data_IF_839078585121
#
_entry.id   IF_839078585121
#
_cell.length_a   1.000
_cell.length_b   1.000
_cell.length_c   1.000
_cell.angle_alpha   90.00
_cell.angle_beta   90.00
_cell.angle_gamma   90.00
#
_symmetry.space_group_name_H-M   'P 1'
#
loop_
_entity.id
_entity.type
_entity.pdbx_description
1 polymer ?
#
# COMPACT_ATOMS: atom_id res chain seq x y z
N UNK A 1 -6.08 -15.78 3.74
CA UNK A 1 -5.20 -15.15 2.62
C UNK A 1 -6.64 -13.96 2.69
N UNK A 2 -6.55 -12.73 1.67
CA UNK A 2 -7.50 -11.57 1.86
C UNK A 2 -8.86 -11.98 0.99
N UNK A 3 -9.87 -12.00 1.22
CA UNK A 3 -10.44 -12.89 0.24
C UNK A 3 -10.56 -12.31 -1.16
N UNK A 4 -10.11 -11.06 -1.32
CA UNK A 4 -10.39 -10.13 -2.81
C UNK A 4 -9.07 -11.83 -3.92
N UNK A 5 -8.23 -12.10 -3.39
CA UNK A 5 -6.81 -13.04 -3.64
C UNK A 5 -7.54 -14.35 -3.82
N UNK A 6 -8.79 -14.63 -3.02
CA UNK A 6 -9.36 -16.31 -3.58
C UNK A 6 -8.98 -16.98 -4.64
N UNK A 7 -8.47 -17.90 -4.96
CA UNK A 7 -8.37 -18.64 -6.18
C UNK A 7 -7.67 -18.17 -7.21
N UNK A 8 -6.82 -16.84 -6.93
CA UNK A 8 -6.12 -16.40 -7.99
C UNK A 8 -4.59 -17.43 -8.35
N UNK A 9 -4.56 -18.20 -7.59
CA UNK A 9 -3.41 -19.13 -8.11
C UNK A 9 -3.52 -20.03 -9.21
N UNK A 10 -4.84 -20.46 -9.07
CA UNK A 10 -5.75 -20.96 -10.06
C UNK A 10 -5.76 -19.91 -11.49
N UNK A 11 -7.09 -19.11 -11.15
CA UNK A 11 -7.54 -17.91 -12.16
C UNK A 11 -6.68 -17.06 -12.92
N UNK A 12 -6.08 -16.43 -12.40
CA UNK A 12 -4.64 -15.74 -12.30
C UNK A 12 -2.82 -15.87 -12.36
N UNK A 13 -3.09 -17.46 -12.71
CA UNK A 13 -1.83 -17.55 -12.21
C UNK A 13 -0.12 -16.72 -12.68
N UNK A 14 -0.70 -15.73 -13.88
CA UNK A 14 0.53 -14.36 -13.92
C UNK A 14 0.54 -13.49 -13.12
N UNK A 15 -0.42 -12.98 -11.94
CA UNK A 15 -0.73 -12.23 -10.98
C UNK A 15 -0.39 -11.88 -10.05
N UNK A 16 0.23 -13.39 -9.27
CA UNK A 16 0.57 -13.80 -8.17
C UNK A 16 2.03 -13.52 -8.14
N UNK A 17 2.71 -12.87 -9.14
CA UNK A 17 3.90 -12.83 -9.16
C UNK A 17 4.10 -10.67 -8.88
N UNK A 18 2.86 -10.30 -9.08
CA UNK A 18 2.44 -9.05 -8.39
C UNK A 18 2.91 -8.70 -6.54
N UNK A 19 3.69 -7.44 -6.45
CA UNK A 19 4.35 -7.18 -5.45
C UNK A 19 2.90 -7.17 -4.31
N UNK A 20 2.00 -6.59 -4.91
CA UNK A 20 0.68 -6.23 -4.02
C UNK A 20 -0.17 -8.01 -3.52
N UNK A 21 -0.22 -8.99 -4.42
CA UNK A 21 -0.40 -10.27 -4.09
C UNK A 21 0.46 -10.92 -3.46
N UNK A 22 1.64 -10.68 -3.80
CA UNK A 22 2.80 -11.85 -2.51
C UNK A 22 3.16 -10.71 -1.70
N UNK A 23 2.91 -9.22 -1.20
CA UNK A 23 2.71 -9.15 0.06
C UNK A 23 1.71 -9.74 0.83
N UNK A 24 0.40 -9.13 0.53
CA UNK A 24 -0.30 -10.28 0.83
C UNK A 24 -0.05 -11.91 1.12
N UNK A 25 -0.19 -12.38 0.32
CA UNK A 25 -0.01 -14.07 0.68
C UNK A 25 1.16 -14.15 1.55
N UNK A 26 2.50 -13.41 1.38
CA UNK A 26 3.24 -13.79 2.55
C UNK A 26 3.49 -13.21 3.59
N UNK A 27 3.40 -11.18 3.87
CA UNK A 27 3.54 -11.22 4.87
C UNK A 27 2.38 -11.03 5.68
N UNK A 28 1.26 -10.70 5.51
CA UNK A 28 -0.12 -10.57 5.84
C UNK A 28 -0.76 -12.39 6.20
N UNK A 29 0.22 -13.25 5.56
CA UNK A 29 -0.78 -14.93 5.63
C UNK A 29 -0.29 -15.56 6.82
N UNK A 30 1.32 -15.08 7.65
CA UNK A 30 1.65 -15.57 8.67
C UNK A 30 1.54 -15.46 9.87
N UNK A 31 1.27 -16.77 10.64
CA UNK A 31 0.86 -16.61 12.22
C UNK A 31 2.00 -16.10 12.91
N UNK A 32 1.80 -14.87 13.72
CA UNK A 32 2.98 -14.38 14.11
C UNK A 32 1.95 -14.13 15.88
N UNK A 33 2.56 -14.72 16.53
CA UNK A 33 2.39 -14.19 18.05
C UNK A 33 3.98 -14.28 19.01
N UNK A 34 3.82 -13.07 19.52
CA UNK A 34 5.13 -12.82 20.41
C UNK A 34 4.39 -11.63 21.33
N UNK A 35 4.73 -12.11 22.59
CA UNK A 35 4.51 -11.19 24.00
C UNK A 35 5.33 -10.10 24.73
N UNK A 36 6.68 -10.11 23.29
CA UNK A 36 8.07 -9.18 24.08
C UNK A 36 7.57 -7.96 23.58
N UNK A 37 7.53 -6.83 24.73
CA UNK A 37 7.12 -5.49 24.74
C UNK A 37 8.05 -4.70 23.99
N UNK A 38 8.99 -5.29 23.35
CA UNK A 38 9.67 -4.29 22.02
C UNK A 38 8.78 -4.30 20.35
N UNK A 39 8.00 -4.82 21.12
CA UNK A 39 6.84 -4.48 19.78
C UNK A 39 5.87 -3.21 20.22
N UNK A 40 5.73 -2.07 19.40
CA UNK A 40 4.93 -1.14 19.72
C UNK A 40 3.73 -1.32 20.25
N UNK A 41 3.15 -2.62 19.31
CA UNK A 41 1.74 -3.10 19.60
C UNK A 41 1.43 -3.79 21.02
N UNK A 42 2.75 -4.30 21.28
CA UNK A 42 2.47 -4.95 22.48
C UNK A 42 2.78 -4.16 24.29
N UNK A 43 3.77 -3.33 23.59
CA UNK A 43 3.87 -1.96 24.57
C UNK A 43 2.51 -1.35 25.03
N UNK A 44 1.16 -1.27 23.82
CA UNK A 44 0.06 -0.76 24.48
C UNK A 44 -0.82 -1.94 25.43
N UNK A 45 -0.33 -2.83 25.83
CA UNK A 45 -0.39 -3.97 26.72
C UNK A 45 -0.76 -3.61 28.19
N UNK A 46 0.47 -2.67 28.11
CA UNK A 46 0.33 -2.76 30.31
C UNK A 46 -0.55 -1.93 31.00
N UNK A 47 -0.97 -0.61 29.91
CA UNK A 47 -1.79 0.44 30.92
C UNK A 47 -3.48 0.28 30.39
N UNK A 48 -3.86 0.01 28.99
CA UNK A 48 -4.68 -0.06 28.44
C UNK A 48 -5.42 -1.24 27.62
N UNK A 49 -5.04 -2.55 27.65
CA UNK A 49 -5.57 -3.53 26.86
C UNK A 49 -5.80 -4.47 27.37
N UNK A 50 -7.04 -4.92 28.63
CA UNK A 50 -7.40 -6.16 28.33
C UNK A 50 -8.25 -6.23 27.08
N UNK A 51 -8.11 -7.97 26.66
CA UNK A 51 -9.49 -8.40 25.98
C UNK A 51 -9.75 -8.96 24.36
N UNK A 52 -9.20 -7.67 23.58
CA UNK A 52 -9.35 -7.69 22.03
C UNK A 52 -7.96 -8.70 21.18
N UNK A 53 -7.51 -9.43 21.43
CA UNK A 53 -6.60 -10.36 20.75
C UNK A 53 -6.86 -10.05 19.50
N UNK A 54 -7.83 -9.84 18.38
CA UNK A 54 -8.34 -9.87 17.12
C UNK A 54 -6.96 -8.69 16.64
N UNK A 55 -7.39 -7.31 17.26
CA UNK A 55 -6.70 -6.03 17.03
C UNK A 55 -5.46 -6.01 17.19
N UNK A 56 -4.90 -6.31 18.56
CA UNK A 56 -3.73 -7.04 18.43
C UNK A 56 -2.71 -7.53 17.49
N UNK A 57 -3.03 -8.89 17.26
CA UNK A 57 -2.96 -9.67 15.82
C UNK A 57 -2.56 -8.85 15.03
N UNK A 58 -3.74 -7.93 14.45
CA UNK A 58 -4.08 -7.40 12.86
C UNK A 58 -2.86 -6.25 13.48
N UNK A 59 -2.59 -5.36 14.45
CA UNK A 59 -1.55 -4.59 15.08
C UNK A 59 -0.22 -5.19 14.76
N UNK A 60 -0.04 -6.10 14.97
CA UNK A 60 1.67 -6.42 15.45
C UNK A 60 2.20 -7.26 14.06
N UNK A 61 0.79 -7.89 12.98
CA UNK A 61 1.02 -8.00 11.39
C UNK A 61 1.49 -7.05 10.79
N UNK A 62 0.89 -5.94 10.76
CA UNK A 62 1.22 -4.23 10.58
C UNK A 62 2.49 -3.90 10.75
N UNK A 63 2.88 -3.95 11.72
CA UNK A 63 4.25 -3.98 12.77
C UNK A 63 5.52 -4.75 12.04
N UNK A 64 5.43 -6.00 12.29
CA UNK A 64 5.98 -7.10 11.55
C UNK A 64 6.66 -6.08 9.73
N UNK A 65 5.19 -6.32 9.37
CA UNK A 65 5.04 -6.18 7.79
C UNK A 65 6.18 -4.75 7.09
N UNK A 66 5.96 -3.80 8.02
CA UNK A 66 6.15 -2.28 8.14
C UNK A 66 7.58 -2.43 8.38
N UNK A 67 7.96 -3.11 9.25
CA UNK A 67 9.64 -3.30 9.82
C UNK A 67 10.26 -3.68 8.40
N UNK A 68 9.35 -5.10 7.92
CA UNK A 68 10.24 -5.66 6.82
C UNK A 68 10.22 -5.10 5.25
N UNK A 69 9.42 -3.51 5.40
CA UNK A 69 9.01 -3.41 4.02
C UNK A 69 10.11 -3.30 3.32
N UNK A 70 11.74 -2.51 3.57
CA UNK A 70 12.01 -2.62 2.82
C UNK A 70 12.79 -3.57 2.27
N UNK A 71 12.91 -5.09 3.10
CA UNK A 71 13.33 -6.01 2.52
C UNK A 71 12.17 -6.67 1.55
N UNK A 72 10.69 -6.55 1.91
CA UNK A 72 9.87 -6.96 0.68
C UNK A 72 9.61 -6.51 -0.60
N UNK A 73 9.82 -5.11 -0.77
CA UNK A 73 10.24 -4.70 -1.71
C UNK A 73 11.42 -4.92 -2.81
N UNK A 74 12.55 -5.65 -2.38
CA UNK A 74 13.80 -6.20 -3.05
C UNK A 74 13.12 -7.62 -3.46
N UNK A 75 12.21 -8.10 -2.58
CA UNK A 75 11.80 -10.08 -2.22
C UNK A 75 10.89 -9.92 -3.39
N UNK A 76 9.63 -8.79 -3.23
CA UNK A 76 8.24 -9.22 -3.73
C UNK A 76 8.03 -8.73 -4.95
N UNK A 77 9.22 -7.11 -5.25
CA UNK A 77 8.93 -6.78 -6.18
C UNK A 77 7.76 -5.49 -6.77
N UNK A 78 8.01 -5.01 -5.22
CA UNK A 78 7.39 -3.71 -5.13
C UNK A 78 7.55 -2.51 -5.73
N UNK A 79 6.54 -1.59 -5.81
CA UNK A 79 7.20 -0.14 -6.45
C UNK A 79 8.27 0.45 -6.06
N UNK A 80 8.07 0.64 -4.32
CA UNK A 80 8.78 1.61 -3.40
C UNK A 80 8.00 1.07 -2.00
N UNK A 81 8.65 1.99 -1.37
CA UNK A 81 8.02 2.24 0.20
C UNK A 81 6.66 2.33 0.51
N UNK A 82 5.91 3.61 -0.06
CA UNK A 82 5.12 4.15 0.27
C UNK A 82 4.56 3.49 -0.70
N UNK A 83 4.34 2.42 -1.68
CA UNK A 83 3.36 1.61 -2.50
C UNK A 83 3.35 0.32 -1.29
N UNK A 84 3.98 0.28 -0.50
CA UNK A 84 4.14 -1.12 0.45
C UNK A 84 3.05 -0.41 1.74
N UNK A 85 3.31 0.65 2.17
CA UNK A 85 2.43 1.36 2.93
C UNK A 85 1.39 1.60 2.68
N UNK A 86 0.52 1.99 1.66
CA UNK A 86 -0.61 1.76 1.15
C UNK A 86 -1.21 0.60 0.70
N UNK A 87 -0.26 -0.12 0.85
CA UNK A 87 -1.06 -1.86 0.49
C UNK A 87 -1.06 -2.26 2.27
N UNK A 88 -0.65 -1.97 2.94
CA UNK A 88 -0.91 -2.07 4.16
C UNK A 88 -1.79 -1.25 4.52
N UNK A 89 -1.96 0.09 4.21
CA UNK A 89 -3.40 0.72 5.06
C UNK A 89 -4.58 0.06 4.74
N UNK A 90 -4.30 -0.48 3.02
CA UNK A 90 -5.61 -1.64 2.91
C UNK A 90 -6.19 -2.33 3.62
N UNK A 91 -5.17 -3.07 4.08
CA UNK A 91 -4.92 -4.71 4.60
C UNK A 91 -5.42 -4.15 6.15
N UNK A 92 -4.97 -2.95 6.71
CA UNK A 92 -5.24 -2.44 8.51
C UNK A 92 -6.57 -2.74 8.69
N UNK A 93 -6.74 -2.43 7.45
CA UNK A 93 -8.50 -1.31 7.66
C UNK A 93 -9.81 -2.58 7.35
N UNK A 94 -9.16 -3.21 6.21
CA UNK A 94 -10.04 -4.48 5.90
C UNK A 94 -9.91 -5.24 7.38
N UNK A 95 -9.08 -5.88 7.86
CA UNK A 95 -8.94 -6.38 9.27
C UNK A 95 -9.99 -5.77 10.07
N UNK A 96 -9.61 -4.83 10.53
CA UNK A 96 -10.37 -4.16 11.75
C UNK A 96 -11.84 -3.62 11.65
N UNK A 97 -12.03 -3.38 10.25
CA UNK A 97 -13.86 -3.30 9.58
C UNK A 97 -14.62 -4.91 10.01
N UNK A 98 -13.44 -5.82 10.08
CA UNK A 98 -14.48 -7.26 10.35
C UNK A 98 -14.33 -7.52 11.89
N UNK A 99 -13.40 -6.75 13.19
CA UNK A 99 -13.68 -7.23 14.16
C UNK A 99 -14.65 -5.72 15.12
N UNK A 100 -15.17 -6.73 16.22
CA UNK A 100 -15.93 -5.80 17.09
C UNK A 100 -15.22 -5.36 17.84
N UNK A 101 -15.34 -4.30 18.15
CA UNK A 101 -14.16 -3.39 19.15
C UNK A 101 -14.62 -2.14 19.37
N UNK A 102 -14.02 -1.68 20.63
CA UNK A 102 -14.19 -0.31 20.76
C UNK A 102 -13.18 0.88 19.46
N UNK A 103 -13.29 2.28 19.36
CA UNK A 103 -13.02 3.56 18.78
C UNK A 103 -11.35 3.28 19.77
N UNK A 104 -11.48 3.23 20.82
CA UNK A 104 -10.37 3.64 21.40
C UNK A 104 -9.49 2.96 21.14
N UNK A 105 -9.75 1.28 21.34
CA UNK A 105 -8.92 0.46 20.20
C UNK A 105 -8.20 0.48 18.95
N UNK A 106 -9.03 0.50 18.19
CA UNK A 106 -8.53 1.62 17.13
C UNK A 106 -7.63 2.42 17.01
N UNK A 107 -8.18 3.53 17.75
CA UNK A 107 -6.73 4.29 17.99
C UNK A 107 -5.66 4.34 18.56
N UNK A 108 -5.50 3.29 19.39
CA UNK A 108 -4.14 2.62 19.61
C UNK A 108 -3.47 1.76 18.91
N UNK A 109 -4.64 0.98 17.97
CA UNK A 109 -3.55 0.34 17.15
C UNK A 109 -2.81 1.65 16.36
N UNK A 110 -3.95 2.30 15.95
CA UNK A 110 -3.06 3.44 14.80
C UNK A 110 -1.97 4.33 15.43
N UNK A 111 -2.31 4.81 17.02
CA UNK A 111 -1.11 5.48 17.84
C UNK A 111 0.46 4.20 17.92
N UNK A 112 0.10 2.62 17.50
CA UNK A 112 1.61 2.09 17.86
C UNK A 112 1.80 2.54 16.80
N UNK A 113 1.39 2.13 15.27
CA UNK A 113 2.16 1.66 14.25
C UNK A 113 2.69 3.46 13.93
N UNK A 114 2.26 4.55 14.11
CA UNK A 114 2.83 6.01 14.40
C UNK A 114 4.48 5.34 15.25
N UNK A 115 4.17 4.93 16.32
CA UNK A 115 5.31 4.77 17.27
C UNK A 115 6.29 3.91 16.24
N UNK A 116 5.75 3.06 15.52
CA UNK A 116 6.84 2.05 14.56
C UNK A 116 7.46 3.11 13.72
N UNK A 117 6.52 3.56 12.46
CA UNK A 117 7.34 4.41 11.84
C UNK A 117 8.25 5.62 12.43
N UNK A 118 8.25 6.51 13.59
CA UNK A 118 9.26 7.09 14.38
C UNK A 118 10.80 6.63 15.02
N UNK A 119 10.54 5.01 15.47
CA UNK A 119 11.17 4.61 15.94
C UNK A 119 11.84 3.40 14.90
N UNK A 120 11.50 3.83 13.61
CA UNK A 120 12.27 2.98 12.31
C UNK A 120 12.77 3.87 11.26
N UNK A 121 12.52 5.08 11.86
CA UNK A 121 12.97 6.41 10.74
C UNK A 121 12.63 6.32 9.81
N UNK A 122 11.15 6.13 9.32
CA UNK A 122 9.90 5.63 8.88
C UNK A 122 9.85 7.07 8.21
N UNK A 123 10.38 8.09 7.38
CA UNK A 123 10.43 9.11 6.84
C UNK A 123 9.49 9.84 5.68
N UNK A 124 9.05 8.85 5.00
CA UNK A 124 8.26 8.90 4.33
C UNK A 124 7.15 9.53 4.68
N UNK A 125 6.80 10.54 3.95
CA UNK A 125 5.26 11.23 4.40
C UNK A 125 4.03 10.75 3.73
N UNK A 126 3.67 10.05 2.51
CA UNK A 126 3.42 9.30 1.81
C UNK A 126 2.62 7.84 2.49
N UNK A 127 3.94 7.34 3.64
CA UNK A 127 3.55 6.44 4.15
C UNK A 127 2.23 6.97 5.83
N UNK A 128 1.14 6.81 5.11
CA UNK A 128 0.25 7.43 6.20
C UNK A 128 -0.68 6.39 6.14
N UNK A 129 -0.67 5.50 7.59
CA UNK A 129 -1.58 4.13 7.54
C UNK A 129 -2.92 5.15 8.70
N UNK A 130 -3.49 5.88 7.75
CA UNK A 130 -4.73 6.27 8.52
C UNK A 130 -5.97 5.32 8.14
N UNK A 131 -6.86 5.87 9.59
CA UNK A 131 -8.36 4.92 9.26
C UNK A 131 -8.84 5.55 7.83
N UNK A 132 -9.90 5.10 6.97
CA UNK A 132 -10.86 5.16 6.18
C UNK A 132 -11.91 5.62 6.87
N UNK A 133 -12.29 6.89 6.69
CA UNK A 133 -13.49 7.18 7.15
C UNK A 133 -14.65 7.07 6.07
N UNK A 134 -15.24 5.95 5.81
CA UNK A 134 -16.23 5.09 5.12
C UNK A 134 -16.05 4.16 5.59
N UNK A 135 -18.01 3.43 4.79
CA UNK A 135 -18.73 2.46 5.61
C UNK A 135 -18.29 0.98 4.69
N UNK A 136 -18.20 0.09 5.53
CA UNK A 136 -17.35 -0.87 4.95
C UNK A 136 -17.68 -1.71 3.82
N UNK A 137 -19.29 -1.31 2.92
CA UNK A 137 -19.63 -1.65 1.49
C UNK A 137 -18.99 -0.80 0.33
N UNK A 138 -18.86 0.46 0.75
CA UNK A 138 -18.05 1.13 0.17
C UNK A 138 -16.52 1.13 0.18
N UNK A 139 -16.14 0.82 1.27
CA UNK A 139 -14.56 0.65 1.29
C UNK A 139 -14.21 -0.69 0.81
N UNK A 140 -15.32 -1.96 0.55
CA UNK A 140 -15.07 -2.93 -0.61
C UNK A 140 -14.82 -2.93 -1.98
N UNK A 141 -15.73 -1.49 -2.24
CA UNK A 141 -15.74 -1.18 -3.81
C UNK A 141 -14.50 -0.26 -4.04
N UNK A 142 -14.30 0.73 -3.01
CA UNK A 142 -12.88 1.26 -2.72
C UNK A 142 -11.46 -0.09 -3.33
N UNK A 143 -11.48 -0.40 -2.61
CA UNK A 143 -10.71 -1.56 -2.44
C UNK A 143 -10.28 -2.61 -3.64
N UNK A 144 -11.33 -2.73 -3.79
CA UNK A 144 -11.55 -3.64 -5.16
C UNK A 144 -11.37 -3.48 -6.51
N UNK A 145 -11.00 -1.96 -6.73
CA UNK A 145 -11.12 -0.49 -7.74
C UNK A 145 -9.58 -0.58 -7.60
N UNK A 146 -8.92 -0.35 -6.37
CA UNK A 146 -7.64 0.49 -6.28
C UNK A 146 -6.72 -0.99 -6.67
N UNK A 147 -7.18 -2.54 -5.65
CA UNK A 147 -6.39 -3.63 -6.34
C UNK A 147 -6.21 -4.10 -7.81
N UNK A 148 -7.35 -3.51 -8.77
CA UNK A 148 -7.64 -3.75 -9.97
C UNK A 148 -6.71 -3.44 -10.28
N UNK A 149 -6.63 -1.75 -9.97
CA UNK A 149 -5.93 -1.02 -10.80
C UNK A 149 -4.45 -1.30 -10.73
N UNK A 150 -3.94 -1.63 -9.54
CA UNK A 150 -2.22 -1.72 -9.33
C UNK A 150 -1.77 -2.86 -10.07
N UNK A 151 -2.77 -4.32 -10.56
CA UNK A 151 -2.46 -5.51 -11.43
C UNK A 151 -2.50 -4.83 -12.28
N UNK A 152 -3.43 -4.19 -13.07
CA UNK A 152 -3.09 -3.12 -14.69
C UNK A 152 -2.13 -2.71 -14.97
N UNK A 153 -1.51 -1.89 -13.52
CA UNK A 153 -0.41 -0.83 -13.82
C UNK A 153 0.56 -1.81 -14.29
N UNK A 154 0.36 -2.95 -13.12
CA UNK A 154 1.77 -4.13 -12.71
C UNK A 154 1.77 -4.55 -14.07
N UNK A 155 0.88 -5.32 -15.01
CA UNK A 155 0.93 -5.81 -16.59
C UNK A 155 1.66 -4.85 -17.10
N UNK A 156 1.17 -3.45 -17.14
CA UNK A 156 2.05 -2.64 -18.33
C UNK A 156 3.56 -2.42 -18.35
N UNK A 157 3.83 -2.31 -16.99
CA UNK A 157 5.74 -2.60 -16.11
C UNK A 157 6.28 -3.70 -16.38
N UNK A 158 5.68 -4.89 -16.52
CA UNK A 158 6.31 -6.08 -16.14
C UNK A 158 6.18 -6.51 -17.79
N UNK A 159 5.64 -6.01 -18.75
CA UNK A 159 5.02 -6.49 -19.85
C UNK A 159 6.62 -7.01 -20.07
N UNK A 160 6.88 -8.11 -21.41
CA UNK A 160 7.91 -8.54 -21.92
C UNK A 160 9.22 -9.24 -20.95
N UNK A 161 8.84 -8.74 -20.01
CA UNK A 161 9.80 -9.13 -18.68
C UNK A 161 9.84 -10.62 -17.98
N UNK A 162 8.27 -11.13 -18.13
CA UNK A 162 7.95 -12.38 -16.95
C UNK A 162 7.57 -13.27 -18.49
N UNK A 163 8.43 -14.52 -17.99
CA UNK A 163 8.50 -15.30 -19.47
C UNK A 163 7.05 -16.27 -18.92
N UNK A 164 6.04 -15.78 -19.40
CA UNK A 164 4.72 -16.53 -19.42
C UNK A 164 3.69 -16.60 -20.92
N UNK A 165 3.42 -16.73 -22.03
CA UNK A 165 2.72 -16.14 -22.85
C UNK A 165 1.65 -16.53 -22.77
N UNK A 166 0.67 -15.70 -22.43
CA UNK A 166 -0.82 -16.17 -21.69
C UNK A 166 -2.13 -15.62 -22.12
N UNK A 167 -2.69 -16.64 -22.71
CA UNK A 167 -4.51 -16.27 -23.19
C UNK A 167 -5.19 -15.70 -21.89
N UNK A 168 -4.76 -15.54 -20.74
CA UNK A 168 -5.44 -14.66 -19.30
C UNK A 168 -5.51 -13.59 -18.98
N UNK A 169 -5.15 -12.32 -19.84
CA UNK A 169 -5.17 -11.40 -20.21
C UNK A 169 -6.31 -10.80 -20.46
N UNK A 170 -7.57 -11.19 -21.56
CA UNK A 170 -8.33 -10.82 -21.72
C UNK A 170 -10.06 -11.73 -20.92
N UNK A 171 -9.60 -12.64 -20.11
CA UNK A 171 -10.31 -13.20 -19.14
C UNK A 171 -10.35 -12.48 -17.67
N UNK A 172 -8.94 -12.18 -17.22
CA UNK A 172 -8.81 -10.70 -16.24
C UNK A 172 -9.40 -9.33 -16.34
N UNK A 173 -9.37 -9.12 -17.78
CA UNK A 173 -10.15 -7.42 -18.66
C UNK A 173 -11.35 -8.04 -18.34
N UNK A 174 -11.90 -8.81 -18.51
CA UNK A 174 -13.39 -9.56 -19.09
C UNK A 174 -14.17 -8.88 -17.32
N UNK A 175 -12.98 -9.79 -16.74
CA UNK A 175 -13.93 -9.52 -14.50
C UNK A 175 -13.66 -8.57 -14.26
N UNK A 176 -12.77 -7.62 -14.56
CA UNK A 176 -12.64 -6.01 -13.86
C UNK A 176 -13.50 -5.23 -15.04
N UNK A 177 -14.28 -5.47 -15.86
CA UNK A 177 -15.21 -4.80 -16.77
C UNK A 177 -16.30 -5.24 -16.08
N UNK A 178 -16.79 -7.01 -16.04
CA UNK A 178 -17.77 -7.05 -14.86
C UNK A 178 -17.92 -6.41 -13.70
N UNK A 179 -17.20 -6.08 -12.88
CA UNK A 179 -16.66 -5.56 -11.63
C UNK A 179 -17.15 -4.57 -11.65
N UNK A 180 -16.59 -3.87 -12.59
CA UNK A 180 -16.79 -2.13 -12.93
C UNK A 180 -18.08 -1.88 -12.92
N UNK A 181 -18.97 -2.50 -14.02
CA UNK A 181 -20.39 -2.72 -14.82
C UNK A 181 -21.30 -2.26 -13.15
N UNK A 182 -20.64 -3.49 -12.21
CA UNK A 182 -21.68 -3.76 -11.64
C UNK A 182 -21.67 -2.57 -10.39
N UNK A 183 -20.41 -1.82 -9.88
CA UNK A 183 -20.11 -0.96 -9.29
C UNK A 183 -21.08 0.41 -9.87
N UNK A 184 -21.18 1.04 -11.19
CA UNK A 184 -21.20 1.88 -12.21
C UNK A 184 -23.20 1.99 -12.02
N UNK A 185 -23.16 0.74 -12.24
CA UNK A 185 -24.65 0.33 -12.04
C UNK A 185 -25.77 0.41 -10.54
N UNK A 186 -24.50 0.49 -9.45
CA UNK A 186 -25.19 -0.03 -8.33
C UNK A 186 -24.88 1.63 -7.48
N UNK A 187 -24.27 2.93 -8.11
CA UNK A 187 -23.52 3.74 -8.00
C UNK A 187 -24.73 4.63 -6.47
N UNK A 188 -24.45 4.34 -5.45
CA UNK A 188 -25.55 5.50 -4.28
C UNK A 188 -25.11 6.66 -4.39
N UNK A 189 -25.52 7.94 -4.99
CA UNK A 189 -24.75 8.99 -4.97
C UNK A 189 -24.30 9.79 -3.43
N UNK A 190 -24.83 9.52 -2.40
CA UNK A 190 -24.89 9.71 -1.06
C UNK A 190 -23.54 9.34 -0.44
N UNK A 191 -22.57 7.93 -1.17
CA UNK A 191 -21.85 7.40 -0.66
C UNK A 191 -20.82 7.54 -1.76
N UNK A 192 -21.08 7.80 -3.17
CA UNK A 192 -20.13 7.43 -4.39
C UNK A 192 -18.82 8.83 -3.99
N UNK A 193 -18.93 9.50 -3.26
CA UNK A 193 -17.48 10.59 -3.58
C UNK A 193 -16.64 10.10 -2.39
N UNK A 194 -16.84 8.65 -1.81
CA UNK A 194 -15.52 8.35 -0.94
C UNK A 194 -14.58 7.02 -1.69
N UNK A 195 -15.20 6.56 -3.03
CA UNK A 195 -14.61 5.82 -3.88
C UNK A 195 -14.42 6.11 -5.49
N UNK A 196 -14.80 7.59 -5.79
CA UNK A 196 -14.55 8.06 -7.01
C UNK A 196 -13.41 8.50 -7.40
N UNK A 197 -12.06 8.79 -6.68
CA UNK A 197 -11.35 8.93 -7.19
C UNK A 197 -10.95 7.39 -8.02
N UNK A 198 -10.86 6.12 -7.07
CA UNK A 198 -10.37 5.38 -7.13
C UNK A 198 -11.30 4.42 -8.48
N UNK A 199 -12.27 5.11 -8.89
CA UNK A 199 -13.64 4.77 -9.60
C UNK A 199 -12.40 5.08 -10.88
N UNK A 200 -12.12 6.15 -11.26
CA UNK A 200 -11.75 7.48 -12.43
C UNK A 200 -10.36 7.15 -12.84
N UNK A 201 -9.41 6.26 -11.75
CA UNK A 201 -8.26 6.47 -11.89
C UNK A 201 -8.32 4.43 -12.43
N UNK A 202 -9.31 3.79 -11.61
CA UNK A 202 -9.32 2.17 -12.44
C UNK A 202 -10.04 2.63 -13.88
N UNK A 203 -10.72 3.49 -14.00
CA UNK A 203 -10.89 3.30 -15.95
C UNK A 203 -9.86 3.69 -16.43
N UNK A 204 -9.22 4.80 -16.41
CA UNK A 204 -8.11 5.02 -16.95
C UNK A 204 -7.13 4.10 -17.06
N UNK A 205 -6.93 3.32 -15.86
CA UNK A 205 -5.81 2.20 -16.19
C UNK A 205 -6.27 1.19 -17.23
N UNK A 206 -7.53 1.20 -16.61
CA UNK A 206 -7.91 -0.17 -17.43
C UNK A 206 -8.01 0.31 -19.12
N UNK A 207 -8.55 1.62 -19.65
CA UNK A 207 -8.45 1.75 -20.62
C UNK A 207 -6.87 1.34 -21.85
N UNK A 208 -6.25 2.26 -20.78
CA UNK A 208 -4.34 2.24 -21.34
C UNK A 208 -3.97 0.81 -21.02
N UNK A 209 -4.58 0.37 -19.99
CA UNK A 209 -3.99 -1.54 -20.37
C UNK A 209 -4.36 -2.20 -21.16
N UNK A 210 -6.03 -1.87 -21.71
CA UNK A 210 -6.55 -2.39 -22.86
C UNK A 210 -6.11 -1.83 -24.00
N UNK A 211 -5.88 -0.42 -24.44
CA UNK A 211 -5.18 0.13 -25.73
C UNK A 211 -3.90 -0.87 -25.48
N UNK A 212 -3.18 -0.99 -24.72
CA UNK A 212 -1.79 -1.13 -25.01
C UNK A 212 -1.81 -2.83 -25.05
N UNK A 213 -2.16 -3.80 -24.49
CA UNK A 213 -2.42 -5.21 -24.82
C UNK A 213 -3.05 -5.36 -26.09
N UNK A 214 -3.81 -4.39 -26.59
CA UNK A 214 -4.44 -4.41 -28.05
C UNK A 214 -3.51 -4.47 -28.78
N UNK A 215 -2.55 -2.85 -28.98
CA UNK A 215 -1.25 -2.88 -29.65
C UNK A 215 -0.22 -3.62 -29.93
N UNK A 216 0.01 -4.68 -28.53
CA UNK A 216 0.85 -5.91 -28.48
C UNK A 216 0.32 -7.40 -29.17
N UNK A 217 -1.04 -7.21 -29.47
CA UNK A 217 -1.46 -9.00 -30.09
C UNK A 217 -2.15 -9.42 -28.97
N UNK A 218 -1.87 -9.21 -27.64
CA UNK A 218 -1.94 -9.92 -26.59
C UNK A 218 -3.62 -10.21 -26.29
N UNK A 219 -4.94 -9.44 -27.06
CA UNK A 219 -6.23 -9.57 -26.85
C UNK A 219 -6.80 -9.28 -28.30
N UNK A 220 -8.15 -9.73 -28.55
CA UNK A 220 -8.19 -9.49 -29.77
C UNK A 220 -10.28 -8.66 -29.44
N UNK A 221 -10.64 -8.81 -28.93
CA UNK A 221 -11.75 -8.11 -28.34
C UNK A 221 -12.15 -6.67 -27.79
N UNK A 222 -11.73 -5.55 -28.40
CA UNK A 222 -11.52 -4.71 -27.73
C UNK A 222 -12.74 -3.90 -27.38
N UNK A 223 -13.94 -4.60 -28.28
CA UNK A 223 -15.24 -3.86 -28.12
C UNK A 223 -16.17 -4.17 -27.37
N UNK A 224 -16.35 -5.51 -26.63
CA UNK A 224 -16.56 -6.24 -25.55
C UNK A 224 -16.10 -5.20 -24.20
N UNK A 225 -14.67 -5.15 -24.01
CA UNK A 225 -13.77 -4.64 -22.76
C UNK A 225 -14.25 -3.10 -22.61
N UNK A 226 -15.60 -2.23 -23.44
CA UNK A 226 -15.57 -0.97 -23.22
C UNK A 226 -16.35 -0.75 -21.97
N UNK A 227 -16.04 0.33 -21.38
CA UNK A 227 -16.51 0.45 -19.99
C UNK A 227 -17.16 1.59 -20.25
N UNK A 228 -18.29 1.92 -19.47
CA UNK A 228 -19.52 2.65 -19.68
C UNK A 228 -19.43 3.83 -19.02
N UNK A 229 -19.37 5.13 -18.96
CA UNK A 229 -19.13 6.32 -17.98
C UNK A 229 -19.77 6.06 -16.92
N UNK A 230 -18.99 7.38 -16.23
CA UNK A 230 -19.36 7.44 -14.64
C UNK A 230 -20.64 8.20 -14.78
N UNK A 231 -21.57 7.97 -13.73
CA UNK A 231 -22.82 8.79 -14.06
C UNK A 231 -22.45 9.80 -13.14
N UNK A 232 -22.99 11.16 -13.59
CA UNK A 232 -23.16 11.87 -13.19
C UNK A 232 -24.19 11.96 -11.37
N UNK A 233 -23.39 12.40 -10.53
CA UNK A 233 -24.39 12.74 -9.35
C UNK A 233 -24.72 14.21 -9.33
N UNK A 234 -26.24 14.14 -9.60
CA UNK A 234 -26.63 15.99 -9.40
C UNK A 234 -26.36 16.21 -7.63
N UNK A 235 -25.97 17.23 -7.19
CA UNK A 235 -26.01 17.73 -5.86
C UNK A 235 -27.05 18.08 -5.95
N UNK A 236 -27.88 17.97 -5.02
CA UNK A 236 -29.60 18.28 -4.62
C UNK A 236 -29.36 19.62 -4.39
N UNK A 237 -30.03 20.64 -4.72
CA UNK A 237 -30.10 22.00 -4.00
C UNK A 237 -29.82 22.11 -2.55
N UNK A 238 -29.65 22.30 -1.86
CA UNK A 238 -29.57 22.68 -0.59
C UNK A 238 -30.83 23.65 -0.51
N UNK A 239 -32.47 22.74 -0.20
CA UNK A 239 -33.45 23.57 0.25
C UNK A 239 -33.08 24.73 1.02
N UNK A 240 -33.07 25.77 0.31
CA UNK A 240 -33.18 26.99 0.85
C UNK A 240 -33.99 27.96 2.22
N UNK A 241 -35.21 26.37 2.57
CA UNK A 241 -36.14 26.35 3.68
C UNK A 241 -35.38 26.52 4.70
N UNK A 242 -34.04 25.85 4.70
CA UNK A 242 -33.63 25.67 6.51
C UNK A 242 -32.91 26.65 7.11
N UNK A 243 -32.77 27.74 6.18
CA UNK A 243 -32.11 29.03 6.35
C UNK A 243 -33.03 29.89 7.17
N UNK A 244 -34.18 29.81 7.32
CA UNK A 244 -35.00 31.14 7.67
C UNK A 244 -36.29 30.40 8.89
N UNK A 245 -35.58 29.55 9.20
CA UNK A 245 -36.46 28.94 10.42
C UNK A 245 -35.72 29.63 12.32
N UNK A 246 -34.84 30.62 12.34
CA UNK A 246 -34.43 31.15 13.37
C UNK A 246 -34.72 33.23 13.37
N UNK A 247 -35.20 33.64 12.88
CA UNK A 247 -36.14 34.78 13.37
C UNK A 247 -37.06 35.23 13.73
N UNK A 248 -37.94 34.83 14.64
CA UNK A 248 -39.16 35.57 15.14
C UNK A 248 -38.98 35.25 16.60
N UNK A 249 -39.32 36.49 16.81
CA UNK A 249 -39.78 37.13 18.52
C UNK A 249 -39.21 37.30 19.68
N UNK A 250 -38.35 37.92 19.85
CA UNK A 250 -38.47 38.56 21.17
C UNK A 250 -38.35 40.18 21.49
N UNK A 251 -39.80 40.75 21.19
CA UNK A 251 -39.45 42.64 21.16
C UNK A 251 -39.23 42.46 22.73
N UNK A 252 -38.17 43.33 23.26
CA UNK A 252 -38.31 44.30 24.33
C UNK A 252 -37.47 45.87 23.83
N UNK A 253 -38.48 46.68 23.70
CA UNK A 253 -37.79 47.89 23.02
C UNK A 253 -37.37 49.05 24.54
N UNK A 254 -36.20 49.13 24.55
CA UNK A 254 -35.82 50.61 25.62
C UNK A 254 -35.24 51.49 25.14
N UNK A 255 -34.99 52.59 24.16
CA UNK A 255 -34.00 53.54 24.18
C UNK A 255 -34.02 54.09 25.08
N UNK A 256 -32.72 54.64 25.28
CA UNK A 256 -32.22 56.21 26.10
C UNK A 256 -30.58 56.28 25.00
N UNK A 257 -30.47 57.11 25.02
CA UNK A 257 -29.08 58.18 23.88
C UNK A 257 -28.69 59.27 25.49
N UNK A 258 -27.58 59.20 25.60
CA UNK A 258 -26.77 60.39 25.00
C UNK A 258 -25.10 59.93 24.38
N UNK A 259 -24.90 60.86 23.56
CA UNK A 259 -24.15 61.73 23.22
C UNK A 259 -22.30 62.05 24.14
N UNK A 260 -21.74 62.50 22.94
CA UNK A 260 -20.28 63.56 23.34
C UNK A 260 -19.35 62.67 23.42
N UNK A 261 -18.31 62.61 22.78
CA UNK A 261 -17.30 63.53 23.01
C UNK A 261 -15.77 63.22 24.17
N UNK A 262 -14.65 61.94 23.82
CA UNK A 262 -13.49 62.89 23.64
C UNK A 262 -12.32 61.97 23.06
N UNK A 263 -11.27 62.99 21.85
CA UNK A 263 -10.86 62.34 21.31
C UNK A 263 -9.26 62.38 22.19
N UNK A 264 -8.28 61.37 21.72
CA UNK A 264 -6.61 62.08 21.62
C UNK A 264 -5.36 60.91 20.76
N UNK A 265 -5.59 60.98 19.38
CA UNK A 265 -4.59 60.82 18.77
C UNK A 265 -3.46 60.28 18.88
N UNK A 266 -2.73 59.31 18.34
CA UNK A 266 -1.80 59.61 16.99
C UNK A 266 -1.45 58.67 16.44
N UNK A 267 -1.80 58.36 15.43
CA UNK A 267 -0.43 58.25 14.31
C UNK A 267 0.60 57.24 14.34
N UNK A 268 0.45 56.92 13.23
CA UNK A 268 0.35 57.43 11.42
C UNK A 268 0.49 55.76 10.15
N UNK A 269 -0.05 56.29 9.18
CA UNK A 269 -0.71 56.02 7.70
C UNK A 269 0.71 55.39 7.03
N UNK A 270 0.31 53.77 7.03
CA UNK A 270 0.07 53.87 5.34
C UNK A 270 0.88 53.69 4.01
N UNK A 271 1.05 53.20 3.08
CA UNK A 271 1.72 53.20 1.81
C UNK A 271 1.63 51.69 1.19
N UNK A 272 0.83 51.69 0.88
CA UNK A 272 0.42 50.78 -0.77
C UNK A 272 1.15 51.64 -2.19
N UNK A 273 1.69 50.34 -2.61
CA UNK A 273 1.68 51.27 -4.39
C UNK A 273 2.11 49.83 -4.82
N UNK A 274 1.96 49.63 -6.40
CA UNK A 274 1.58 48.68 -7.27
C UNK A 274 2.64 48.22 -7.82
N UNK A 275 2.56 47.05 -8.28
CA UNK A 275 2.03 46.20 -10.17
C UNK A 275 3.54 46.72 -10.48
N UNK A 276 4.52 45.48 -11.42
CA UNK A 276 4.90 46.05 -12.44
C UNK A 276 6.48 44.72 -12.84
N UNK A 277 6.04 44.31 -13.84
CA UNK A 277 6.93 42.57 -14.40
C UNK A 277 7.80 43.30 -14.60
N UNK A 278 9.18 42.21 -15.08
CA UNK A 278 10.66 42.52 -15.05
C UNK A 278 11.50 41.58 -14.97
N UNK A 279 12.03 40.57 -15.79
CA UNK A 279 12.47 39.46 -15.92
C UNK A 279 14.44 39.57 -15.74
N UNK A 280 15.22 39.19 -15.02
CA UNK A 280 16.77 39.63 -15.42
C UNK A 280 17.20 37.65 -14.40
N UNK A 281 17.48 37.23 -15.66
CA UNK A 281 18.55 36.04 -15.43
C UNK A 281 19.86 36.26 -14.85
N UNK A 282 20.02 35.12 -14.47
CA UNK A 282 21.73 35.00 -14.41
C UNK A 282 22.80 34.67 -13.19
N UNK A 283 23.19 33.98 -13.69
CA UNK A 283 24.39 33.14 -12.49
C UNK A 283 23.76 32.62 -10.92
N UNK A 284 23.52 31.49 -11.15
CA UNK A 284 24.59 30.23 -10.30
C UNK A 284 24.59 28.76 -10.55
N UNK A 285 25.69 28.65 -11.95
CA UNK A 285 25.82 26.99 -12.42
C UNK A 285 27.49 27.18 -12.74
N UNK A 286 28.08 26.83 -11.34
CA UNK A 286 29.32 26.43 -11.50
C UNK A 286 29.74 25.55 -10.68
N UNK A 287 28.97 24.98 -9.44
CA UNK A 287 29.75 24.47 -8.17
C UNK A 287 29.44 22.34 -8.36
N UNK A 288 27.95 22.34 -9.14
CA UNK A 288 27.40 21.21 -9.03
C UNK A 288 28.57 20.10 -10.10
N UNK A 289 29.06 20.38 -10.81
CA UNK A 289 29.74 19.44 -12.04
C UNK A 289 30.18 18.60 -11.76
N UNK A 290 32.02 19.68 -10.79
CA UNK A 290 33.08 19.06 -10.33
C UNK A 290 32.77 17.65 -9.05
N UNK A 291 31.49 18.00 -8.32
CA UNK A 291 31.78 16.53 -7.28
C UNK A 291 30.71 15.19 -7.90
N UNK A 292 30.64 15.57 -9.32
CA UNK A 292 29.84 14.15 -9.92
C UNK A 292 31.28 13.33 -10.31
N UNK A 293 32.02 14.32 -10.77
CA UNK A 293 33.22 13.18 -11.43
C UNK A 293 33.62 12.55 -10.46
N UNK A 294 34.19 12.92 -9.29
CA UNK A 294 35.13 12.53 -8.57
C UNK A 294 34.16 11.09 -8.11
N UNK A 295 32.73 10.71 -7.83
CA UNK A 295 31.97 9.49 -7.54
C UNK A 295 32.68 8.12 -8.66
N UNK A 296 32.41 9.01 -9.90
CA UNK A 296 33.28 8.28 -11.04
C UNK A 296 33.88 7.45 -10.88
N UNK A 297 35.50 8.23 -10.78
CA UNK A 297 36.92 7.96 -10.45
C UNK A 297 36.71 6.57 -9.04
N UNK A 298 36.27 6.91 -7.92
CA UNK A 298 36.15 6.16 -6.95
C UNK A 298 34.97 4.76 -6.84
N UNK A 299 33.96 4.72 -7.85
CA UNK A 299 33.41 3.88 -8.42
C UNK A 299 34.69 2.58 -9.01
N UNK A 300 35.30 3.39 -10.12
CA UNK A 300 36.27 2.70 -11.00
C UNK A 300 36.98 2.06 -10.25
N UNK A 301 38.23 2.27 -9.12
CA UNK A 301 39.41 2.27 -8.19
C UNK A 301 38.81 1.59 -6.89
N UNK A 302 37.61 0.69 -6.33
CA UNK A 302 37.31 0.50 -5.14
C UNK A 302 37.07 -0.94 -6.04
N UNK A 303 37.75 -2.01 -5.23
CA UNK A 303 37.72 -3.30 -5.24
C UNK A 303 36.59 -4.21 -4.74
N UNK A 304 35.26 -3.68 -4.24
CA UNK A 304 33.98 -4.30 -4.69
C UNK A 304 33.11 -4.99 -5.94
N UNK A 305 34.53 -4.96 -7.18
CA UNK A 305 33.87 -5.33 -8.08
C UNK A 305 33.67 -7.12 -8.08
N UNK A 306 34.52 -7.58 -7.12
CA UNK A 306 34.70 -9.08 -6.98
C UNK A 306 33.61 -9.19 -6.02
N UNK A 307 33.42 -9.00 -5.23
CA UNK A 307 32.09 -9.83 -4.03
C UNK A 307 30.81 -9.65 -4.69
N UNK A 308 30.19 -8.82 -5.71
CA UNK A 308 29.11 -9.19 -6.00
C UNK A 308 29.35 -10.40 -7.09
N UNK A 309 30.35 -10.85 -7.66
CA UNK A 309 30.57 -12.02 -8.31
C UNK A 309 29.64 -13.23 -7.69
N UNK A 310 30.08 -13.09 -6.67
CA UNK A 310 30.21 -14.25 -5.26
C UNK A 310 28.82 -14.24 -5.34
N UNK A 311 27.82 -13.20 -5.17
CA UNK A 311 26.53 -13.20 -5.03
C UNK A 311 25.79 -13.67 -6.15
N UNK A 312 26.04 -14.57 -7.23
CA UNK A 312 25.63 -15.21 -8.19
C UNK A 312 25.60 -16.40 -8.32
N UNK A 313 26.49 -16.88 -7.42
CA UNK A 313 26.66 -18.44 -6.55
C UNK A 313 26.24 -18.76 -5.79
N UNK A 314 24.39 -18.85 -5.98
CA UNK A 314 23.17 -19.71 -5.14
C UNK A 314 23.13 -21.01 -5.56
N UNK A 315 23.84 -22.12 -5.10
CA UNK A 315 23.38 -23.40 -5.75
C UNK A 315 21.96 -23.42 -5.92
N UNK A 316 21.34 -23.85 -7.00
CA UNK A 316 19.98 -24.24 -7.48
C UNK A 316 19.94 -25.55 -7.18
N UNK A 317 20.01 -26.19 -5.63
CA UNK A 317 19.60 -27.59 -4.95
C UNK A 317 18.48 -27.13 -3.88
N UNK A 318 17.59 -26.54 -3.85
CA UNK A 318 16.55 -26.02 -3.09
C UNK A 318 15.15 -26.44 -3.89
N UNK A 319 15.16 -26.63 -5.15
CA UNK A 319 13.99 -27.00 -6.01
C UNK A 319 13.13 -28.09 -6.69
N UNK A 320 14.02 -29.18 -6.20
CA UNK A 320 13.85 -30.75 -6.78
C UNK A 320 13.58 -31.48 -5.81
N UNK A 321 12.40 -30.96 -4.72
CA UNK A 321 11.67 -32.25 -4.21
C UNK A 321 10.20 -31.92 -3.63
N UNK A 322 9.72 -31.95 -4.81
CA UNK A 322 7.92 -31.73 -4.46
C UNK A 322 7.01 -32.54 -6.23
N UNK A 323 8.14 -32.94 -7.16
CA UNK A 323 7.68 -33.45 -8.24
C UNK A 323 8.52 -34.81 -8.20
N UNK A 324 7.98 -35.62 -8.10
CA UNK A 324 8.07 -36.84 -7.79
C UNK A 324 7.14 -37.55 -7.12
N UNK A 325 5.65 -38.28 -6.59
CA UNK A 325 5.09 -39.19 -6.05
C UNK A 325 3.62 -39.31 -5.95
N UNK A 326 3.34 -39.81 -7.44
CA UNK A 326 1.94 -40.21 -8.03
C UNK A 326 2.37 -41.21 -8.91
N UNK A 327 2.87 -42.21 -9.21
CA UNK A 327 2.26 -43.26 -9.39
C UNK A 327 3.37 -44.46 -8.87
N UNK A 328 2.10 -45.91 -8.62
CA UNK A 328 2.25 -47.09 -8.61
C UNK A 328 3.44 -47.41 -6.90
N UNK A 329 2.69 -48.24 -5.87
CA UNK A 329 3.34 -49.24 -5.11
C UNK A 329 3.61 -50.66 -6.15
N UNK A 330 4.62 -51.32 -5.81
CA UNK A 330 4.64 -52.79 -5.21
C UNK A 330 5.56 -52.89 -4.08
N UNK A 331 4.97 -53.46 -3.03
CA UNK A 331 5.98 -54.26 -1.74
C UNK A 331 7.29 -55.10 -2.43
N UNK A 332 8.43 -54.73 -1.96
CA UNK A 332 8.92 -55.67 -1.01
C UNK A 332 10.60 -55.53 -0.53
N UNK A 333 10.59 -55.79 0.81
CA UNK A 333 11.76 -56.43 1.72
C UNK A 333 13.27 -55.53 1.21
N UNK A 334 13.94 -54.84 2.42
CA UNK A 334 14.98 -55.14 3.33
C UNK A 334 15.42 -54.55 4.55
N UNK A 335 15.27 -54.66 5.35
CA UNK A 335 16.66 -54.60 6.63
C UNK A 335 16.54 -53.36 7.07
N UNK A 336 16.37 -52.94 8.64
CA UNK A 336 17.30 -52.22 9.75
C UNK A 336 18.29 -52.16 9.06
N UNK A 337 19.27 -50.94 9.74
CA UNK A 337 20.23 -50.57 10.93
C UNK A 337 19.76 -49.27 11.21
N UNK A 338 20.59 -49.23 12.69
CA UNK A 338 20.59 -48.79 13.55
C UNK A 338 21.72 -47.61 13.20
N UNK A 339 21.63 -46.32 13.36
CA UNK A 339 23.33 -45.36 13.14
C UNK A 339 23.17 -44.95 14.70
N UNK A 340 24.51 -45.61 15.53
CA UNK A 340 24.88 -45.51 16.64
C UNK A 340 25.59 -44.21 16.64
N UNK A 341 25.54 -43.12 17.55
CA UNK A 341 26.67 -42.11 17.44
C UNK A 341 28.60 -42.66 18.26
N UNK A 342 29.42 -42.27 17.32
CA UNK A 342 30.36 -42.45 18.37
C UNK A 342 31.09 -40.94 18.34
N UNK A 343 31.31 -40.72 19.46
CA UNK A 343 32.10 -39.66 19.59
C UNK A 343 33.49 -39.51 19.33
N UNK A 344 34.52 -39.67 18.66
CA UNK A 344 35.86 -39.86 18.61
C UNK A 344 36.55 -38.22 18.59
N UNK A 345 37.18 -37.60 19.86
CA UNK A 345 38.05 -36.63 19.82
C UNK A 345 39.39 -36.65 19.21
N UNK A 346 39.48 -35.83 18.57
CA UNK A 346 40.46 -35.37 17.79
C UNK A 346 41.80 -34.35 18.53
N UNK A 347 42.72 -34.74 19.07
CA UNK A 347 43.72 -33.76 19.71
C UNK A 347 44.94 -33.05 18.22
N UNK A 348 45.00 -31.92 18.55
CA UNK A 348 45.43 -31.09 17.85
C UNK A 348 47.41 -30.12 18.31
N UNK A 349 48.10 -30.79 17.82
CA UNK A 349 48.68 -30.95 18.03
C UNK A 349 50.00 -29.48 17.51
N UNK A 350 50.52 -28.61 17.83
CA UNK A 350 51.21 -27.54 16.91
C UNK A 350 52.53 -27.77 17.01
N UNK A 351 53.07 -27.40 15.60
CA UNK A 351 54.33 -27.18 15.73
C UNK A 351 54.89 -25.58 14.89
N UNK A 352 55.57 -25.04 15.42
CA UNK A 352 56.16 -23.56 14.57
C UNK A 352 56.94 -23.36 14.10
N UNK A 353 57.38 -23.14 12.90
CA UNK A 353 58.94 -22.89 12.80
C UNK A 353 58.91 -21.18 12.55
#
# INVERSE_FOLDING_TARGET
MDTFFDDWDNKYPLFVYSGLYRLYKFSFSRYYQTDSTTFACNHYRENNFPENKDIRDVCLKAELTLKNLNGNIATYGLDNFDKGCEYIRYWVYDRISNINTSEENIQYLYTALDAVKSSYYINSSNCNVKIFDIEKGEFEKKKHLYFHREILQWIKKKYGTNYVNNPLYENYLNDCATKYRTIVENIDCNKFESYKQELIDFKIAFEETTKFLLEKGEITLANELKLSDIPTCQSTPIDPKLENADDDGFDTAQSMKPEVAHSMDDDTTAGSLSTGNGITGGIISSITFGMLFLFFISYKFTPFGQKLNQLKRIPNKMFNKIEDENEESPIQRRYNDYVEFNNDTYNIQYNST
#
